data_IF_553879372112
#
_entry.id   IF_553879372112
#
_cell.length_a   1.000
_cell.length_b   1.000
_cell.length_c   1.000
_cell.angle_alpha   90.00
_cell.angle_beta   90.00
_cell.angle_gamma   90.00
#
_symmetry.space_group_name_H-M   'P 1'
#
loop_
_entity.id
_entity.type
_entity.pdbx_description
1 polymer ?
#
# COMPACT_ATOMS: atom_id res chain seq x y z
N UNK A 1 -15.27 6.95 -21.07
CA UNK A 1 -14.72 5.86 -20.09
C UNK A 1 -15.14 5.52 -18.50
N UNK A 2 -16.84 6.18 -18.51
CA UNK A 2 -17.31 5.56 -17.19
C UNK A 2 -16.57 6.18 -15.72
N UNK A 3 -15.65 6.89 -15.48
CA UNK A 3 -14.97 7.04 -14.49
C UNK A 3 -15.55 8.32 -13.71
N UNK A 4 -16.16 7.94 -12.59
CA UNK A 4 -16.26 8.79 -11.36
C UNK A 4 -15.25 8.96 -10.62
N UNK A 5 -15.12 10.74 -10.66
CA UNK A 5 -14.20 11.69 -9.58
C UNK A 5 -15.06 12.07 -8.63
N UNK A 6 -14.08 11.63 -7.35
CA UNK A 6 -14.52 12.02 -6.14
C UNK A 6 -13.18 13.23 -5.84
N UNK A 7 -14.37 14.31 -5.11
CA UNK A 7 -13.93 15.41 -5.05
C UNK A 7 -13.98 16.24 -3.82
N UNK A 8 -12.46 15.92 -2.81
CA UNK A 8 -12.77 16.32 -1.37
C UNK A 8 -13.49 17.47 -1.33
N UNK A 9 -14.07 18.20 -0.07
CA UNK A 9 -13.75 19.71 0.19
C UNK A 9 -12.84 20.23 0.78
N UNK A 10 -12.03 19.26 1.37
CA UNK A 10 -10.68 19.58 1.72
C UNK A 10 -9.50 19.16 1.17
N UNK A 11 -8.02 19.31 1.17
CA UNK A 11 -6.76 19.69 0.40
C UNK A 11 -6.54 18.15 1.57
N UNK A 12 -6.45 17.34 0.95
CA UNK A 12 -6.27 16.29 1.69
C UNK A 12 -5.11 15.67 1.46
N UNK A 13 -4.25 14.67 2.07
CA UNK A 13 -2.65 13.92 1.77
C UNK A 13 -3.21 12.85 0.60
N UNK A 14 -2.61 11.82 0.11
CA UNK A 14 -2.44 11.43 -0.58
C UNK A 14 -3.40 9.50 -0.10
N UNK A 15 -2.73 9.30 0.59
CA UNK A 15 -3.64 8.52 1.57
C UNK A 15 -5.29 8.87 2.10
N UNK A 16 -5.38 9.78 2.44
CA UNK A 16 -6.92 10.55 2.90
C UNK A 16 -7.40 10.45 1.60
N UNK A 17 -7.00 10.78 0.42
CA UNK A 17 -7.39 10.77 -0.91
C UNK A 17 -7.81 9.26 -1.02
N UNK A 18 -6.91 8.33 -1.00
CA UNK A 18 -7.34 7.01 -1.17
C UNK A 18 -8.31 6.49 -0.20
N UNK A 19 -7.95 7.08 1.12
CA UNK A 19 -9.04 6.62 2.15
C UNK A 19 -10.59 6.85 1.94
N UNK A 20 -10.86 7.97 1.04
CA UNK A 20 -11.93 9.06 0.52
C UNK A 20 -13.01 7.90 -0.56
N UNK A 21 -12.06 7.10 -1.79
CA UNK A 21 -12.46 6.26 -2.32
C UNK A 21 -12.31 5.08 -1.78
N UNK A 22 -12.16 4.54 -0.50
CA UNK A 22 -12.32 2.94 -0.12
C UNK A 22 -13.57 3.34 0.66
N UNK A 23 -13.69 3.96 1.45
CA UNK A 23 -15.38 4.50 2.16
C UNK A 23 -16.29 4.34 1.18
N UNK A 24 -15.87 4.91 -0.17
CA UNK A 24 -16.96 5.23 -0.76
C UNK A 24 -17.37 4.09 -1.01
N UNK A 25 -16.27 3.30 -1.83
CA UNK A 25 -16.47 1.80 -2.20
C UNK A 25 -17.29 0.96 -1.34
N UNK A 26 -16.85 1.21 0.29
CA UNK A 26 -17.81 0.27 1.16
C UNK A 26 -19.05 0.44 0.88
N UNK A 27 -19.69 2.03 0.84
CA UNK A 27 -20.33 2.70 1.30
C UNK A 27 -21.33 2.27 0.57
N UNK A 28 -20.84 2.14 -1.43
CA UNK A 28 -21.67 1.32 -2.62
C UNK A 28 -21.89 -0.24 -2.48
N UNK A 29 -21.01 -0.89 -1.35
CA UNK A 29 -21.62 -2.24 -1.25
C UNK A 29 -20.52 -2.76 -2.11
N UNK A 30 -19.23 -2.23 -2.50
CA UNK A 30 -18.17 -3.90 -3.28
C UNK A 30 -17.54 -4.21 -2.31
N UNK A 31 -17.30 -5.54 -2.58
CA UNK A 31 -16.59 -6.56 -1.98
C UNK A 31 -15.06 -6.16 -2.00
N UNK A 32 -14.65 -5.57 -2.91
CA UNK A 32 -13.25 -5.43 -2.56
C UNK A 32 -12.74 -3.99 -3.64
N UNK A 33 -11.89 -3.45 -3.02
CA UNK A 33 -11.32 -2.69 -3.92
C UNK A 33 -9.82 -2.76 -4.78
N UNK A 34 -9.67 -2.46 -5.22
CA UNK A 34 -7.96 -2.29 -6.35
C UNK A 34 -7.71 -0.76 -6.14
N UNK A 35 -6.54 -0.48 -5.58
CA UNK A 35 -5.97 0.90 -5.48
C UNK A 35 -4.87 0.62 -6.29
N UNK A 36 -4.13 1.73 -7.30
CA UNK A 36 -3.63 1.84 -7.88
C UNK A 36 -2.76 3.44 -8.14
N UNK A 37 -1.65 3.37 -8.32
CA UNK A 37 -0.95 5.02 -8.64
C UNK A 37 -0.93 5.09 -9.85
N UNK A 38 -1.43 6.74 -9.80
CA UNK A 38 -1.76 7.25 -11.72
C UNK A 38 -0.49 7.76 -11.80
N UNK A 39 0.37 7.00 -11.73
CA UNK A 39 1.67 7.39 -12.18
C UNK A 39 2.55 6.49 -13.57
N UNK A 40 1.08 5.86 -14.22
CA UNK A 40 1.72 4.57 -15.38
C UNK A 40 3.06 3.53 -15.48
N UNK A 41 2.90 3.03 -14.36
CA UNK A 41 3.85 2.30 -13.68
C UNK A 41 3.50 0.75 -13.78
N UNK A 42 1.79 0.59 -13.67
CA UNK A 42 1.54 -0.15 -13.72
C UNK A 42 0.77 -0.94 -14.64
N UNK A 43 0.97 -2.42 -15.26
CA UNK A 43 0.36 -2.86 -16.11
C UNK A 43 -0.81 -3.30 -15.73
N UNK A 44 -2.04 -2.70 -16.48
CA UNK A 44 -3.15 -3.03 -15.77
C UNK A 44 -4.28 -4.61 -16.14
N UNK A 45 -3.30 -4.97 -17.09
CA UNK A 45 -3.28 -6.58 -18.00
C UNK A 45 -2.96 -7.46 -16.66
N UNK A 46 -2.37 -6.94 -15.27
CA UNK A 46 -2.07 -7.66 -14.44
C UNK A 46 -2.87 -7.89 -12.83
N UNK A 47 -4.24 -7.00 -13.44
CA UNK A 47 -5.45 -6.75 -12.40
C UNK A 47 -5.84 -8.12 -12.31
N UNK A 48 -6.27 -9.22 -13.45
CA UNK A 48 -6.69 -10.80 -13.31
C UNK A 48 -5.60 -11.01 -12.19
N UNK A 49 -4.58 -11.61 -12.21
CA UNK A 49 -3.50 -11.89 -11.19
C UNK A 49 -3.37 -11.31 -10.01
N UNK A 50 -3.73 -9.87 -9.23
CA UNK A 50 -3.60 -9.76 -8.33
C UNK A 50 -5.01 -9.51 -7.49
N UNK A 51 -6.40 -9.72 -8.66
CA UNK A 51 -7.20 -10.18 -7.98
C UNK A 51 -7.18 -12.41 -7.59
N UNK A 52 -7.22 -12.93 -8.62
CA UNK A 52 -6.93 -14.20 -8.32
C UNK A 52 -6.18 -14.65 -6.64
N UNK A 53 -5.01 -13.45 -6.49
CA UNK A 53 -4.07 -13.57 -5.62
C UNK A 53 -5.10 -13.49 -4.29
N UNK A 54 -6.15 -13.01 -4.10
CA UNK A 54 -6.92 -12.25 -2.98
C UNK A 54 -8.02 -13.42 -2.76
N UNK A 55 -7.77 -14.53 -3.27
CA UNK A 55 -8.78 -15.86 -2.77
C UNK A 55 -8.84 -16.52 -1.13
N UNK A 56 -7.43 -16.29 -0.83
CA UNK A 56 -7.60 -16.78 0.34
C UNK A 56 -6.91 -15.57 1.22
N UNK A 57 -6.59 -14.46 0.77
CA UNK A 57 -5.90 -13.38 1.32
C UNK A 57 -7.52 -11.79 2.01
N UNK A 58 -7.12 -11.21 3.05
CA UNK A 58 -7.67 -10.36 3.21
C UNK A 58 -7.51 -8.83 2.27
N UNK A 59 -6.03 -8.61 2.49
CA UNK A 59 -4.85 -8.00 1.58
C UNK A 59 -4.20 -8.61 0.49
N UNK A 60 -3.76 -8.23 -0.46
CA UNK A 60 -2.73 -8.15 -1.55
C UNK A 60 -2.18 -7.08 -1.50
N UNK A 61 -0.83 -7.26 -1.54
CA UNK A 61 0.55 -6.35 -1.90
C UNK A 61 1.32 -6.88 -3.48
N UNK A 62 0.99 -5.95 -4.40
CA UNK A 62 1.58 -6.07 -5.59
C UNK A 62 3.49 -5.61 -5.44
N UNK A 63 4.04 -6.68 -5.80
CA UNK A 63 5.57 -6.53 -5.32
C UNK A 63 6.28 -6.32 -6.75
N UNK A 64 7.42 -5.94 -7.34
CA UNK A 64 7.92 -5.85 -8.39
C UNK A 64 9.74 -6.31 -8.55
N UNK A 65 9.59 -7.24 -8.79
CA UNK A 65 11.29 -7.81 -8.70
C UNK A 65 12.25 -7.06 -9.54
N UNK A 66 11.99 -6.24 -10.49
CA UNK A 66 12.50 -5.35 -11.18
C UNK A 66 13.45 -4.24 -10.22
N UNK A 67 12.72 -4.08 -9.47
CA UNK A 67 12.98 -2.90 -8.09
C UNK A 67 13.89 -3.49 -7.00
N UNK A 68 14.97 -4.12 -7.27
CA UNK A 68 15.64 -4.78 -6.14
C UNK A 68 16.90 -4.37 -5.90
N UNK A 69 16.88 -3.25 -5.24
CA UNK A 69 18.44 -2.91 -5.20
C UNK A 69 19.33 -3.09 -4.20
N UNK A 70 20.59 -3.30 -3.49
CA UNK A 70 21.13 -3.28 -2.49
C UNK A 70 20.47 -3.11 -1.27
N UNK A 71 20.63 -1.49 -1.23
CA UNK A 71 19.99 -0.68 -0.48
C UNK A 71 18.91 -1.12 -0.11
N UNK A 72 17.96 -0.99 -0.95
CA UNK A 72 16.61 -1.48 -0.64
C UNK A 72 16.16 -2.87 -0.30
N UNK A 73 16.96 -3.58 -0.47
CA UNK A 73 17.01 -5.37 0.18
C UNK A 73 17.47 -4.71 1.46
N UNK A 74 18.48 -3.83 2.18
CA UNK A 74 19.03 -3.96 3.53
C UNK A 74 17.50 -3.06 3.90
N UNK A 75 17.13 -2.13 3.68
CA UNK A 75 16.03 -1.54 4.21
C UNK A 75 15.00 -2.64 4.50
N UNK A 76 14.86 -2.91 3.57
CA UNK A 76 13.42 -3.92 3.64
C UNK A 76 13.68 -5.51 4.65
N UNK A 77 14.67 -5.46 4.78
CA UNK A 77 15.34 -6.43 5.71
C UNK A 77 15.22 -6.33 6.93
N UNK A 78 15.46 -4.79 7.22
CA UNK A 78 15.22 -4.29 8.68
C UNK A 78 13.57 -3.96 8.78
N UNK A 79 12.61 -3.60 7.88
CA UNK A 79 11.73 -3.59 8.21
C UNK A 79 10.69 -5.21 8.49
N UNK A 80 11.31 -5.81 7.57
CA UNK A 80 10.71 -6.89 8.39
C UNK A 80 10.75 -7.63 9.15
N UNK A 81 12.49 -7.27 9.77
CA UNK A 81 12.60 -7.91 11.30
C UNK A 81 11.39 -6.66 12.59
N UNK A 82 12.18 -5.49 12.37
CA UNK A 82 10.92 -4.47 12.81
C UNK A 82 9.02 -4.72 13.34
N UNK A 83 9.07 -5.16 12.20
CA UNK A 83 7.23 -5.39 11.81
C UNK A 83 7.05 -6.69 11.55
N UNK A 84 7.77 -7.77 12.09
CA UNK A 84 7.35 -9.23 11.57
C UNK A 84 6.48 -9.90 10.18
N UNK A 85 6.43 -8.22 9.92
CA UNK A 85 5.91 -8.70 8.02
C UNK A 85 6.65 -9.28 6.96
N UNK A 86 6.36 -10.44 6.44
CA UNK A 86 7.38 -10.95 5.45
C UNK A 86 6.98 -10.56 4.13
N UNK A 87 7.09 -9.67 3.54
CA UNK A 87 6.79 -8.45 2.48
C UNK A 87 8.18 -8.40 1.75
N UNK A 88 8.05 -8.27 0.73
CA UNK A 88 9.24 -7.91 -0.37
C UNK A 88 9.34 -6.68 -0.54
N UNK A 89 7.81 -5.64 -1.06
CA UNK A 89 7.51 -4.57 -1.07
C UNK A 89 6.59 -3.80 -0.06
N UNK A 90 7.14 -2.65 0.89
CA UNK A 90 6.17 -2.28 1.69
C UNK A 90 5.40 -0.82 1.48
N UNK A 91 5.58 -0.28 -0.06
CA UNK A 91 5.43 0.58 -0.77
C UNK A 91 4.91 0.44 -1.95
N UNK A 92 4.49 -0.38 -2.60
CA UNK A 92 3.58 -0.58 -3.39
C UNK A 92 2.37 -0.09 -3.28
N UNK A 93 1.96 0.95 -4.01
CA UNK A 93 0.46 1.36 -4.26
C UNK A 93 -0.42 0.39 -4.88
N UNK A 94 0.14 -0.31 -5.41
CA UNK A 94 -1.17 -1.36 -6.43
C UNK A 94 -1.66 -2.71 -5.08
N UNK A 95 -2.58 -2.62 -4.82
CA UNK A 95 -2.98 -3.26 -3.45
C UNK A 95 -4.54 -3.42 -4.02
N UNK A 96 -4.87 -5.12 -3.48
CA UNK A 96 -6.28 -5.26 -3.27
C UNK A 96 -6.56 -5.31 -2.03
N UNK A 97 -8.10 -5.04 -1.26
CA UNK A 97 -8.68 -5.22 -0.34
C UNK A 97 -9.65 -5.67 -0.14
N UNK A 98 -9.91 -7.38 0.05
CA UNK A 98 -11.68 -7.23 0.41
C UNK A 98 -12.41 -6.62 1.62
N UNK A 99 -13.61 -6.65 1.56
CA UNK A 99 -14.59 -5.69 2.59
C UNK A 99 -13.83 -5.80 3.98
N UNK A 100 -12.99 -7.10 4.38
CA UNK A 100 -12.66 -6.86 6.12
C UNK A 100 -11.44 -5.43 5.86
N UNK A 101 -10.43 -5.91 4.76
CA UNK A 101 -9.71 -4.78 4.64
C UNK A 101 -9.95 -3.68 4.53
N UNK A 102 -11.05 -3.64 3.71
CA UNK A 102 -11.45 -2.35 3.70
C UNK A 102 -12.13 -1.60 4.72
N UNK A 103 -12.73 -1.88 5.61
CA UNK A 103 -13.39 -1.72 6.67
C UNK A 103 -12.44 -1.16 7.94
N UNK A 104 -10.80 -1.70 7.86
CA UNK A 104 -9.64 -1.74 8.88
C UNK A 104 -8.85 -0.32 7.87
N UNK A 105 -9.02 -0.25 6.54
CA UNK A 105 -8.32 1.06 5.89
C UNK A 105 -9.28 2.27 6.03
N UNK A 106 -10.48 2.03 6.63
CA UNK A 106 -11.56 3.45 6.96
C UNK A 106 -11.47 3.74 7.96
N UNK A 107 -11.00 3.10 9.43
CA UNK A 107 -11.17 3.25 10.38
C UNK A 107 -10.95 4.59 10.85
N UNK A 108 -10.80 5.05 12.09
CA UNK A 108 -10.19 6.28 12.48
C UNK A 108 -8.77 5.90 12.54
N UNK A 109 -8.28 5.23 13.41
CA UNK A 109 -7.28 4.98 13.41
C UNK A 109 -6.33 4.97 11.82
N UNK A 110 -7.04 4.39 10.81
CA UNK A 110 -6.50 4.45 9.88
C UNK A 110 -6.15 5.85 9.58
N UNK A 111 -7.02 7.08 9.58
CA UNK A 111 -7.24 8.24 9.22
C UNK A 111 -6.28 9.12 10.23
N UNK A 112 -5.75 8.50 11.23
CA UNK A 112 -4.05 9.16 11.95
C UNK A 112 -3.14 8.84 11.17
N UNK A 113 -2.77 8.16 10.32
CA UNK A 113 -1.92 7.82 9.45
C UNK A 113 -1.48 8.77 8.45
N UNK A 114 -0.12 8.75 8.00
CA UNK A 114 0.03 10.14 7.41
C UNK A 114 -0.01 9.26 6.07
N UNK A 115 0.13 7.93 5.42
CA UNK A 115 0.58 7.43 4.27
C UNK A 115 0.06 6.14 4.48
N UNK A 116 -0.09 5.75 3.48
CA UNK A 116 -0.84 4.37 3.47
C UNK A 116 -0.05 2.68 3.33
N UNK A 117 1.48 3.26 3.37
CA UNK A 117 2.77 2.27 3.04
C UNK A 117 2.62 1.36 4.31
N UNK A 118 3.65 1.49 5.64
CA UNK A 118 4.18 0.61 7.14
C UNK A 118 2.87 0.55 7.36
N UNK A 119 2.71 2.41 8.20
CA UNK A 119 1.59 2.21 9.51
C UNK A 119 0.37 1.31 8.78
N UNK A 120 -0.58 1.55 7.81
CA UNK A 120 -1.51 0.99 7.56
C UNK A 120 -1.32 -0.61 7.61
N UNK A 121 0.10 -1.38 6.70
CA UNK A 121 0.25 -2.58 6.90
C UNK A 121 0.63 -3.10 8.36
N UNK A 122 0.83 -2.50 9.14
CA UNK A 122 0.72 -2.13 10.54
C UNK A 122 -0.60 -2.96 11.40
N UNK A 123 -1.25 -1.53 10.90
CA UNK A 123 -2.11 -1.31 11.55
C UNK A 123 -3.39 -2.78 11.01
N UNK A 124 -3.26 -3.33 9.56
CA UNK A 124 -4.03 -4.44 9.06
C UNK A 124 -3.38 -5.38 9.72
N UNK A 125 -2.34 -5.83 10.47
CA UNK A 125 -2.05 -6.99 11.03
C UNK A 125 -2.34 -7.02 12.53
N UNK A 126 -2.45 -6.42 13.20
CA UNK A 126 -3.16 -5.97 14.24
C UNK A 126 -4.65 -6.07 14.40
N UNK A 127 -5.25 -6.00 13.22
CA UNK A 127 -6.26 -5.86 13.35
C UNK A 127 -6.81 -7.54 12.59
N UNK A 128 -5.74 -8.05 12.45
CA UNK A 128 -6.09 -9.71 11.98
C UNK A 128 -6.16 -10.13 10.72
N UNK A 129 -6.11 -8.95 9.84
CA UNK A 129 -6.02 -8.82 8.69
C UNK A 129 -4.62 -9.95 7.64
N UNK A 130 -5.14 -10.95 7.08
CA UNK A 130 -4.50 -11.88 6.34
C UNK A 130 -3.69 -10.96 5.30
N UNK A 131 -2.22 -10.77 5.12
CA UNK A 131 -1.86 -10.33 4.13
C UNK A 131 -1.32 -10.87 3.42
N UNK A 132 -0.75 -10.67 1.97
CA UNK A 132 0.10 -11.87 0.68
C UNK A 132 0.23 -10.43 -0.31
N UNK A 133 1.70 -11.35 -0.78
CA UNK A 133 2.05 -10.63 -1.85
C UNK A 133 2.09 -11.26 -3.23
N UNK A 134 1.72 -10.58 -4.28
CA UNK A 134 2.57 -11.40 -5.95
C UNK A 134 3.33 -10.61 -6.44
N UNK A 135 4.05 -11.02 -7.07
CA UNK A 135 4.76 -10.90 -7.95
C UNK A 135 3.84 -10.21 -9.34
N UNK A 136 4.39 -9.57 -10.26
CA UNK A 136 3.73 -8.63 -11.04
C UNK A 136 4.36 -7.82 -11.76
N UNK A 137 4.34 -7.69 -13.25
CA UNK A 137 4.87 -7.02 -14.24
C UNK A 137 4.62 -5.66 -13.83
N UNK A 138 5.54 -5.19 -14.29
CA UNK A 138 5.81 -3.18 -13.81
C UNK A 138 6.79 -2.65 -15.39
N UNK A 139 5.79 -2.14 -16.27
CA UNK A 139 6.43 -0.95 -16.90
C UNK A 139 7.49 -0.15 -16.09
N UNK A 140 8.83 -0.27 -16.42
CA UNK A 140 9.91 0.33 -15.96
C UNK A 140 10.33 1.51 -16.95
N UNK A 141 9.92 2.81 -16.52
CA UNK A 141 10.45 3.71 -16.92
C UNK A 141 11.54 4.60 -16.31
N UNK A 142 12.14 4.99 -17.85
CA UNK A 142 13.85 5.02 -17.89
C UNK A 142 14.26 5.57 -17.04
N UNK A 143 13.52 6.38 -15.72
CA UNK A 143 13.93 6.95 -14.40
C UNK A 143 13.41 6.77 -13.41
N UNK A 144 13.15 6.06 -12.35
CA UNK A 144 12.50 5.91 -11.39
C UNK A 144 13.60 5.94 -10.00
N UNK A 145 13.51 6.97 -9.75
CA UNK A 145 13.91 8.03 -8.33
C UNK A 145 12.72 7.61 -7.50
N UNK A 146 12.84 6.40 -6.23
CA UNK A 146 11.66 6.89 -5.68
C UNK A 146 11.75 7.83 -4.68
N UNK A 147 10.74 8.74 -4.67
CA UNK A 147 10.38 9.76 -3.96
C UNK A 147 10.96 9.76 -2.46
N UNK A 148 11.05 8.93 -2.12
CA UNK A 148 11.19 8.10 -0.33
C UNK A 148 12.61 8.35 -0.31
N UNK A 149 13.35 7.74 -0.82
CA UNK A 149 15.05 7.33 -1.26
C UNK A 149 15.74 8.30 -1.63
N UNK A 150 15.50 9.76 -2.30
CA UNK A 150 15.94 10.78 -2.76
C UNK A 150 16.76 11.31 -1.48
N UNK A 151 16.58 10.86 0.05
CA UNK A 151 17.40 11.87 1.04
C UNK A 151 17.65 10.58 2.27
N UNK A 152 18.82 10.29 2.34
CA UNK A 152 19.06 9.51 3.41
C UNK A 152 17.95 10.56 4.79
N UNK A 153 17.86 11.65 4.80
CA UNK A 153 17.45 11.80 6.15
C UNK A 153 16.12 11.30 6.10
N UNK A 154 15.55 11.50 4.61
CA UNK A 154 14.23 11.12 5.13
C UNK A 154 14.23 9.54 5.09
N UNK A 155 14.63 8.53 4.87
CA UNK A 155 14.72 7.33 4.58
C UNK A 155 15.06 6.92 6.53
N UNK A 156 16.19 7.51 7.23
CA UNK A 156 16.11 7.50 8.21
C UNK A 156 14.42 8.00 9.17
N UNK A 157 13.99 9.22 8.94
CA UNK A 157 12.95 9.77 9.88
C UNK A 157 12.16 8.83 9.42
N UNK A 158 11.77 8.37 8.15
CA UNK A 158 10.73 7.17 8.18
C UNK A 158 10.86 5.98 8.61
N UNK A 159 12.08 5.69 8.64
CA UNK A 159 12.61 4.24 9.43
C UNK A 159 12.44 4.41 11.29
N UNK A 160 12.53 5.88 11.59
CA UNK A 160 12.61 5.54 13.35
C UNK A 160 10.49 5.87 13.50
N UNK A 161 9.81 6.90 12.79
CA UNK A 161 9.03 6.62 13.18
C UNK A 161 7.62 5.42 12.79
N UNK A 162 8.42 4.68 11.63
CA UNK A 162 7.50 3.00 11.32
C UNK A 162 7.86 2.59 12.92
N UNK A 163 9.37 2.19 13.35
CA UNK A 163 10.18 1.65 14.40
C UNK A 163 8.82 2.05 15.40
N UNK A 164 8.89 3.82 16.06
CA UNK A 164 7.98 4.24 17.02
C UNK A 164 6.25 3.51 16.93
N UNK A 165 5.65 3.40 15.31
CA UNK A 165 4.35 2.80 15.80
C UNK A 165 4.17 1.17 15.52
N UNK A 166 5.51 0.55 15.50
CA UNK A 166 5.42 -0.96 15.56
C UNK A 166 5.59 -1.61 17.03
N UNK A 167 5.99 -0.56 17.88
CA UNK A 167 6.42 -0.74 19.58
C UNK A 167 5.26 -0.49 20.20
N UNK A 168 4.45 -0.03 19.79
CA UNK A 168 2.97 0.62 20.41
C UNK A 168 2.16 -0.28 20.02
#
# INVERSE_FOLDING_TARGET
HGARVLRPLLAMTSWGSLQTGIRHALAQGYASVVTIDAEGRYEVEELPTLLAAGDDSDMVVAYFAARDSLPRRAAWQWFRWVTGLRLRDFVSGFRLYNRAAMQVASSADATMLDYQDIGTLLLMRREGIRITEVALAMHTPKLDRSKIFTSWANALRYMAVSSLLSSA
#
